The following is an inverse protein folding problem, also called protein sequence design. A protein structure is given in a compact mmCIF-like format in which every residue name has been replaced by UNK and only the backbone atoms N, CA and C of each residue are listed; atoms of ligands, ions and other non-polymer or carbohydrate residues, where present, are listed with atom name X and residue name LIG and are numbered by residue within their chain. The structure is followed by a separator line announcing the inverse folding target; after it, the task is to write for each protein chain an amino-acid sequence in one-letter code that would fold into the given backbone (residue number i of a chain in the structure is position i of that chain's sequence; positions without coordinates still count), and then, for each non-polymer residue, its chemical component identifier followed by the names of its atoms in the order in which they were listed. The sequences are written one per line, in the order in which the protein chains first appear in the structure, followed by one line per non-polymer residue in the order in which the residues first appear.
data_IF_105421562570
#
_entry.id   IF_105421562570
#
_cell.length_a   1.000
_cell.length_b   1.000
_cell.length_c   1.000
_cell.angle_alpha   90.00
_cell.angle_beta   90.00
_cell.angle_gamma   90.00
#
_symmetry.space_group_name_H-M   'P 1'
#
loop_
_entity.id
_entity.type
_entity.pdbx_description
1 polymer ?
#
# COMPACT_ATOMS: atom_id res chain seq x y z
N UNK A 1 9.75 28.60 1.93
CA UNK A 1 8.79 27.55 1.39
C UNK A 1 9.51 27.52 -0.10
N UNK A 2 9.74 26.54 -0.38
CA UNK A 2 9.82 25.82 -1.64
C UNK A 2 8.36 26.00 -2.24
N UNK A 3 8.26 26.94 -3.30
CA UNK A 3 6.94 26.75 -4.26
C UNK A 3 6.51 25.58 -4.30
N UNK A 4 5.39 24.76 -3.93
CA UNK A 4 4.20 23.60 -4.15
C UNK A 4 4.19 23.84 -5.79
N UNK A 5 4.76 22.11 -6.51
CA UNK A 5 4.84 22.47 -7.93
C UNK A 5 3.28 21.36 -8.13
N UNK A 6 2.47 21.91 -8.99
CA UNK A 6 1.54 21.42 -9.54
C UNK A 6 0.74 21.64 -11.56
N UNK A 7 0.54 20.88 -11.98
CA UNK A 7 -0.47 21.47 -13.27
C UNK A 7 -1.52 22.47 -12.93
N UNK A 8 -1.48 23.32 -14.09
CA UNK A 8 -3.09 24.11 -14.41
C UNK A 8 -4.56 23.38 -13.79
N UNK A 9 -4.47 22.09 -14.36
CA UNK A 9 -5.93 21.38 -14.47
C UNK A 9 -5.74 21.32 -12.67
N UNK A 10 -4.16 20.91 -11.73
CA UNK A 10 -4.65 20.48 -10.77
C UNK A 10 -4.37 21.40 -9.59
N UNK A 11 -4.23 22.58 -10.60
CA UNK A 11 -4.48 24.14 -9.62
C UNK A 11 -5.65 24.43 -9.61
N UNK A 12 -6.74 24.25 -10.53
CA UNK A 12 -8.29 24.56 -10.68
C UNK A 12 -8.89 23.39 -10.13
N UNK A 13 -8.26 22.28 -9.53
CA UNK A 13 -8.79 21.25 -9.12
C UNK A 13 -8.83 21.89 -7.37
N UNK A 14 -7.64 22.00 -7.21
CA UNK A 14 -7.32 22.67 -5.71
C UNK A 14 -8.21 23.60 -5.69
N UNK A 15 -8.43 24.67 -6.64
CA UNK A 15 -9.52 26.12 -5.99
C UNK A 15 -10.68 25.28 -6.14
N UNK A 16 -11.18 24.68 -6.18
CA UNK A 16 -12.31 23.59 -6.15
C UNK A 16 -12.69 22.93 -4.87
N UNK A 17 -11.50 22.53 -4.82
CA UNK A 17 -11.15 21.74 -2.99
C UNK A 17 -11.64 22.13 -1.58
N UNK A 18 -12.66 21.54 -1.09
CA UNK A 18 -13.41 21.62 0.19
C UNK A 18 -12.57 20.94 1.34
N UNK A 19 -12.37 21.35 2.59
CA UNK A 19 -11.79 21.05 3.67
C UNK A 19 -12.69 20.21 4.61
N UNK A 20 -12.88 19.12 5.35
CA UNK A 20 -13.77 19.20 6.06
C UNK A 20 -12.95 18.33 7.44
N UNK A 21 -12.87 19.72 8.56
CA UNK A 21 -12.44 19.60 9.22
C UNK A 21 -12.44 18.44 10.58
N UNK A 22 -11.75 17.94 11.14
CA UNK A 22 -11.50 17.09 12.02
C UNK A 22 -12.62 17.37 13.08
N UNK A 23 -13.85 16.69 13.12
CA UNK A 23 -14.22 16.37 14.50
C UNK A 23 -14.15 16.82 15.95
N UNK A 24 -13.10 17.14 15.92
CA UNK A 24 -12.27 16.98 17.29
C UNK A 24 -12.43 15.79 18.37
N UNK A 25 -12.34 14.90 17.46
CA UNK A 25 -12.01 13.58 18.45
C UNK A 25 -10.78 13.53 18.68
N UNK A 26 -10.43 12.89 19.91
CA UNK A 26 -9.12 12.88 20.53
C UNK A 26 -8.23 11.75 19.72
N UNK A 27 -6.98 12.00 19.53
CA UNK A 27 -6.46 10.75 18.70
C UNK A 27 -5.53 10.32 20.00
N UNK A 28 -5.07 8.32 19.92
CA UNK A 28 -4.60 8.01 20.66
C UNK A 28 -3.66 7.46 19.93
N UNK A 29 -2.31 7.69 20.58
CA UNK A 29 -1.16 7.04 18.68
C UNK A 29 -0.89 5.42 19.42
N UNK A 30 -0.94 4.63 18.76
CA UNK A 30 -0.39 3.64 19.25
C UNK A 30 -1.12 2.52 20.55
N UNK A 31 -2.17 3.43 20.72
CA UNK A 31 -2.81 3.00 22.11
C UNK A 31 -4.06 1.43 21.48
N UNK A 32 -3.72 0.55 22.03
CA UNK A 32 -4.60 -0.68 21.63
C UNK A 32 -6.51 0.17 21.84
N UNK A 33 -7.08 -0.26 20.93
CA UNK A 33 -8.31 -0.11 21.01
C UNK A 33 -9.09 -0.89 22.53
N UNK A 34 -9.15 -0.41 23.40
CA UNK A 34 -9.71 -1.01 24.81
C UNK A 34 -10.97 -1.96 24.26
N UNK A 35 -11.12 -2.80 24.93
CA UNK A 35 -12.14 -4.17 25.40
C UNK A 35 -13.03 -3.63 25.29
N UNK A 36 -14.02 -3.99 24.86
CA UNK A 36 -15.76 -3.36 24.30
C UNK A 36 -15.87 -1.94 23.79
N UNK A 37 -15.08 -1.17 23.11
CA UNK A 37 -14.92 -0.31 22.41
C UNK A 37 -15.41 -0.84 20.93
N UNK A 38 -16.22 -0.23 20.24
CA UNK A 38 -16.45 -0.90 19.27
C UNK A 38 -15.39 -0.36 17.73
N UNK A 39 -15.01 -1.12 17.03
CA UNK A 39 -14.46 -0.46 15.78
C UNK A 39 -15.18 -0.48 14.52
N UNK A 40 -15.62 0.86 14.61
CA UNK A 40 -16.68 1.01 13.42
C UNK A 40 -15.56 1.66 11.86
N UNK A 41 -14.68 2.11 11.90
CA UNK A 41 -14.01 2.81 10.95
C UNK A 41 -12.77 2.06 10.47
N UNK A 42 -12.21 2.25 9.62
CA UNK A 42 -10.28 2.15 9.25
C UNK A 42 -10.29 2.75 8.28
N UNK A 43 -9.14 3.78 8.27
CA UNK A 43 -8.92 4.88 7.42
C UNK A 43 -7.22 4.50 7.17
N UNK A 44 -6.71 4.61 5.97
CA UNK A 44 -5.00 4.54 5.72
C UNK A 44 -4.52 5.50 5.15
N UNK A 45 -3.31 6.09 5.66
CA UNK A 45 -2.29 6.67 5.23
C UNK A 45 -1.28 5.74 4.01
N UNK A 46 -1.87 5.32 2.91
CA UNK A 46 -1.59 4.33 1.95
C UNK A 46 0.17 4.99 1.33
N UNK A 47 1.18 4.87 1.32
CA UNK A 47 2.33 4.99 1.16
C UNK A 47 3.00 4.90 -0.52
N UNK A 48 3.36 5.53 -1.38
CA UNK A 48 3.88 5.62 -2.46
C UNK A 48 5.76 5.68 -2.12
N UNK A 49 6.17 4.87 -3.21
CA UNK A 49 8.23 4.73 -2.63
C UNK A 49 8.73 5.79 -1.92
N UNK A 50 8.34 6.59 -2.91
CA UNK A 50 8.83 8.42 -2.67
C UNK A 50 8.42 8.84 -1.05
N UNK A 51 7.69 8.60 -0.60
CA UNK A 51 7.00 9.33 0.52
C UNK A 51 5.71 9.75 0.68
N UNK A 52 4.94 10.03 -0.39
CA UNK A 52 4.34 10.36 -0.40
C UNK A 52 2.67 9.68 -0.15
N UNK A 53 1.75 10.10 0.00
CA UNK A 53 0.78 9.14 0.25
C UNK A 53 -0.25 9.70 -0.74
N UNK A 54 -1.44 9.09 -0.60
CA UNK A 54 -3.25 8.68 -1.85
C UNK A 54 -3.62 9.23 -0.91
N UNK A 55 -4.24 10.01 -1.66
CA UNK A 55 -5.69 11.35 -1.17
C UNK A 55 -6.60 11.05 -2.47
N UNK A 56 -7.64 11.00 -1.80
CA UNK A 56 -9.04 11.38 -3.31
C UNK A 56 -9.46 12.20 -3.34
N UNK A 57 -10.08 13.26 -4.35
CA UNK A 57 -10.96 14.30 -4.38
C UNK A 57 -12.26 13.90 -4.85
N UNK A 58 -13.11 13.89 -4.21
CA UNK A 58 -14.67 13.77 -4.41
C UNK A 58 -15.03 14.93 -5.44
N UNK A 59 -15.54 14.94 -7.05
CA UNK A 59 -15.53 15.76 -7.79
C UNK A 59 -16.79 16.70 -7.71
N UNK A 60 -17.69 15.99 -6.96
CA UNK A 60 -18.89 16.59 -6.71
C UNK A 60 -19.01 17.48 -5.85
N UNK A 61 -18.31 17.27 -4.54
CA UNK A 61 -18.07 18.91 -3.78
C UNK A 61 -16.70 19.10 -3.60
N UNK A 62 -15.65 18.63 -4.12
CA UNK A 62 -14.36 19.15 -3.59
C UNK A 62 -13.74 18.25 -2.54
N UNK A 63 -14.10 17.52 -1.49
CA UNK A 63 -13.79 16.86 -0.59
C UNK A 63 -12.98 16.23 -0.33
N UNK A 64 -11.54 16.15 -0.13
CA UNK A 64 -10.47 15.32 -0.06
C UNK A 64 -11.04 13.95 1.42
N UNK A 65 -10.43 12.90 0.80
CA UNK A 65 -10.35 12.04 2.21
C UNK A 65 -8.72 11.65 2.09
N UNK A 66 -8.57 10.31 3.22
CA UNK A 66 -7.88 9.34 2.68
C UNK A 66 -8.45 8.03 2.31
N UNK A 67 -8.10 7.16 1.78
CA UNK A 67 -8.84 6.20 1.73
C UNK A 67 -9.22 5.40 3.21
N UNK A 68 -10.73 4.92 2.90
CA UNK A 68 -11.24 3.97 3.80
C UNK A 68 -12.80 4.45 4.57
N UNK A 69 -13.11 3.34 5.20
CA UNK A 69 -14.72 3.53 5.34
C UNK A 69 -14.78 2.38 6.74
N UNK A 70 -16.06 2.18 6.53
CA UNK A 70 -16.93 1.56 8.04
C UNK A 70 -16.22 0.05 7.73
N UNK A 71 -16.53 -0.36 8.93
CA UNK A 71 -16.16 -2.14 8.99
C UNK A 71 -17.67 -2.40 8.48
N UNK A 72 -17.53 -3.23 7.53
CA UNK A 72 -18.57 -4.35 7.03
C UNK A 72 -18.58 -5.78 7.67
N UNK A 73 -19.81 -6.34 7.75
CA UNK A 73 -19.34 -7.83 8.22
C UNK A 73 -18.64 -9.06 7.36
N UNK A 74 -18.43 -8.68 6.20
CA UNK A 74 -17.47 -9.51 5.52
C UNK A 74 -16.11 -9.08 5.85
N UNK A 75 -15.51 -8.06 6.48
CA UNK A 75 -14.54 -7.65 7.25
C UNK A 75 -14.65 -8.41 8.34
N UNK A 76 -15.19 -8.79 8.69
CA UNK A 76 -15.11 -10.12 10.15
C UNK A 76 -14.89 -9.30 11.52
N UNK A 77 -14.75 -8.19 11.41
CA UNK A 77 -14.19 -6.69 12.29
C UNK A 77 -12.80 -6.80 12.33
N UNK A 78 -11.94 -7.59 11.59
CA UNK A 78 -10.41 -6.66 11.34
C UNK A 78 -10.91 -5.19 10.73
N UNK A 79 -9.93 -4.32 10.77
CA UNK A 79 -9.94 -3.40 10.44
C UNK A 79 -8.90 -3.03 9.34
N UNK A 80 -7.95 -4.15 9.08
CA UNK A 80 -6.87 -4.27 7.63
C UNK A 80 -7.42 -4.85 6.66
N UNK A 81 -8.91 -5.81 6.96
CA UNK A 81 -9.73 -6.49 5.62
C UNK A 81 -10.31 -5.44 4.99
N UNK A 82 -10.91 -4.46 6.31
CA UNK A 82 -11.74 -3.43 5.84
C UNK A 82 -11.31 -1.98 4.51
N UNK A 83 -9.55 -1.79 5.49
CA UNK A 83 -9.22 -0.94 4.56
C UNK A 83 -8.82 -1.29 3.10
N UNK A 84 -8.45 -2.78 3.14
CA UNK A 84 -7.92 -3.28 1.61
C UNK A 84 -9.32 -3.49 0.70
N UNK A 85 -10.48 -3.45 1.83
CA UNK A 85 -11.56 -3.59 0.27
C UNK A 85 -11.76 -2.07 0.74
N UNK A 86 -12.12 -0.87 1.13
CA UNK A 86 -12.32 0.17 0.78
C UNK A 86 -11.31 0.95 -0.14
N UNK A 87 -9.76 0.70 0.17
CA UNK A 87 -9.07 1.32 -0.73
C UNK A 87 -9.23 0.25 -2.17
N UNK A 88 -9.66 -0.70 -2.57
CA UNK A 88 -10.03 -1.17 -3.40
C UNK A 88 -11.28 -0.77 -4.10
N UNK A 89 -12.56 -0.69 -3.69
CA UNK A 89 -13.59 0.06 -4.15
C UNK A 89 -13.50 1.66 -4.29
N UNK A 90 -12.86 2.82 -3.20
CA UNK A 90 -12.61 3.67 -3.37
C UNK A 90 -11.54 4.28 -4.51
N UNK A 91 -10.79 3.96 -4.74
CA UNK A 91 -9.48 4.07 -5.21
C UNK A 91 -8.89 3.30 -6.10
N UNK A 92 -9.80 2.28 -6.29
CA UNK A 92 -8.75 0.70 -7.29
C UNK A 92 -7.71 0.72 -6.94
N UNK A 93 -7.16 0.32 -5.47
CA UNK A 93 -5.91 0.54 -4.72
C UNK A 93 -5.35 -0.88 -4.17
N UNK A 94 -4.47 -1.47 -4.20
CA UNK A 94 -4.19 -2.60 -4.28
C UNK A 94 -3.22 -1.78 -3.02
N UNK A 95 -2.80 -2.89 -1.40
CA UNK A 95 -2.38 -2.36 -0.37
C UNK A 95 -1.50 -3.41 0.19
N UNK A 96 -0.82 -2.86 0.22
CA UNK A 96 0.52 -4.04 1.32
C UNK A 96 -0.13 -4.36 2.70
N UNK A 97 0.67 -5.12 3.48
CA UNK A 97 0.15 -5.38 5.05
C UNK A 97 -0.09 -3.84 5.59
N UNK A 98 -1.37 -3.84 6.20
CA UNK A 98 -1.21 -2.51 6.90
C UNK A 98 -1.13 -2.64 8.85
N UNK A 99 0.12 -1.64 8.75
CA UNK A 99 0.19 -0.94 9.96
C UNK A 99 -0.75 -0.66 10.95
N UNK A 100 -1.05 -0.63 12.30
CA UNK A 100 -1.95 -0.04 13.71
C UNK A 100 -1.13 1.04 13.43
N UNK A 101 -1.93 2.64 13.58
CA UNK A 101 -1.07 3.46 14.41
C UNK A 101 -1.65 4.27 15.51
N UNK A 102 -2.99 3.82 15.72
CA UNK A 102 -3.64 4.11 16.45
C UNK A 102 -5.24 4.46 16.45
N UNK A 103 -5.82 5.07 17.04
CA UNK A 103 -7.59 5.45 17.03
C UNK A 103 -7.87 6.88 17.16
N UNK A 104 -8.58 7.08 16.71
CA UNK A 104 -9.69 8.58 17.05
C UNK A 104 -10.55 7.76 18.23
N UNK A 105 -10.73 8.53 19.51
CA UNK A 105 -12.25 8.40 20.15
C UNK A 105 -13.28 9.33 19.55
N UNK A 106 -14.21 7.93 19.04
CA UNK A 106 -15.46 8.69 18.48
C UNK A 106 -16.71 9.35 19.93
N UNK A 107 -16.48 9.74 21.07
CA UNK A 107 -17.52 9.46 21.79
C UNK A 107 -19.25 9.98 21.69
N UNK A 108 -19.44 10.74 20.74
CA UNK A 108 -20.53 11.19 19.74
C UNK A 108 -21.33 9.53 18.95
N UNK A 109 -20.00 8.97 18.60
CA UNK A 109 -20.81 7.51 17.94
C UNK A 109 -21.42 7.71 16.68
N UNK A 110 -20.66 8.91 15.95
CA UNK A 110 -21.02 9.54 14.66
C UNK A 110 -20.71 8.15 13.59
N UNK A 111 -20.27 7.22 13.97
CA UNK A 111 -20.47 5.76 12.68
C UNK A 111 -20.95 4.85 13.44
N UNK A 112 -21.49 5.03 14.92
CA UNK A 112 -21.93 3.46 15.39
C UNK A 112 -23.40 4.19 15.96
N UNK A 113 -24.59 5.00 15.06
CA UNK A 113 -25.64 5.10 15.58
C UNK A 113 -25.97 5.86 16.85
N UNK A 114 -25.00 6.61 17.44
CA UNK A 114 -24.82 7.72 18.75
C UNK A 114 -24.33 6.53 19.80
N UNK A 115 -23.47 5.13 19.32
CA UNK A 115 -22.71 5.34 20.94
C UNK A 115 -21.27 5.31 20.49
N UNK A 116 -20.65 5.72 21.80
CA UNK A 116 -18.95 5.71 21.08
C UNK A 116 -18.34 4.78 20.55
N UNK A 117 -17.52 5.17 19.94
CA UNK A 117 -16.35 3.77 18.74
C UNK A 117 -15.37 4.71 18.52
N UNK A 118 -14.13 3.56 18.05
CA UNK A 118 -13.45 3.77 17.92
C UNK A 118 -13.17 3.94 16.14
N UNK A 119 -12.00 4.90 15.12
CA UNK A 119 -11.90 5.04 14.30
C UNK A 119 -10.65 4.94 14.09
N UNK A 120 -10.05 3.66 13.50
CA UNK A 120 -9.12 3.20 13.11
C UNK A 120 -8.33 4.12 12.46
N UNK A 121 -6.63 4.18 12.52
CA UNK A 121 -5.74 4.98 11.57
C UNK A 121 -4.96 3.44 11.12
N UNK A 122 -4.89 3.28 10.13
CA UNK A 122 -3.59 2.22 9.32
C UNK A 122 -2.28 3.38 8.46
N UNK A 123 -1.28 2.21 8.70
CA UNK A 123 -0.63 3.11 7.58
C UNK A 123 -0.11 1.47 6.44
N UNK A 124 0.21 1.79 5.16
CA UNK A 124 0.28 0.74 4.73
C UNK A 124 0.97 1.12 2.94
N UNK A 125 2.02 0.33 2.10
CA UNK A 125 2.34 0.80 1.17
C UNK A 125 1.18 0.40 -0.17
N UNK A 126 1.09 1.88 -0.70
CA UNK A 126 0.42 1.76 -2.00
C UNK A 126 0.97 0.54 -2.85
N UNK A 127 0.28 -0.81 -3.49
CA UNK A 127 0.86 -1.31 -4.30
C UNK A 127 0.97 -0.98 -5.82
N UNK A 128 -0.29 -0.87 -5.95
CA UNK A 128 -0.75 -0.93 -7.66
C UNK A 128 -2.23 -0.02 -7.33
N UNK A 129 -2.76 1.24 -8.27
CA UNK A 129 -3.91 1.37 -8.69
C UNK A 129 -4.41 0.81 -10.08
N UNK A 130 -5.05 0.15 -9.86
CA UNK A 130 -6.06 0.03 -11.57
C UNK A 130 -6.92 1.10 -11.90
N UNK A 131 -7.42 1.09 -13.03
CA UNK A 131 -8.18 1.62 -14.02
C UNK A 131 -9.56 2.37 -13.37
N UNK A 132 -9.29 3.53 -13.75
CA UNK A 132 -10.24 4.60 -12.41
C UNK A 132 -11.61 4.06 -12.83
N UNK A 133 -12.43 3.28 -11.99
CA UNK A 133 -14.36 3.44 -12.04
C UNK A 133 -15.00 4.26 -11.47
N UNK A 134 -16.25 4.59 -12.75
CA UNK A 134 -17.04 5.77 -12.16
C UNK A 134 -17.90 5.11 -10.91
N UNK A 135 -18.01 5.95 -10.32
CA UNK A 135 -18.97 5.46 -9.60
C UNK A 135 -20.31 5.18 -9.96
N UNK A 136 -21.26 4.36 -9.73
CA UNK A 136 -22.27 3.80 -10.12
C UNK A 136 -23.27 4.73 -10.66
N UNK A 137 -23.47 5.94 -9.43
CA UNK A 137 -24.80 6.70 -8.94
C UNK A 137 -24.34 8.17 -9.54
N UNK A 138 -23.39 8.58 -10.15
CA UNK A 138 -23.00 9.84 -10.08
C UNK A 138 -21.93 9.85 -11.94
N UNK A 139 -21.83 9.30 -12.11
CA UNK A 139 -20.92 8.57 -12.94
C UNK A 139 -18.95 9.26 -12.97
N UNK A 140 -19.23 9.40 -11.69
CA UNK A 140 -18.13 10.47 -11.25
C UNK A 140 -17.00 9.44 -10.79
N UNK A 141 -15.79 10.10 -10.86
CA UNK A 141 -14.28 9.19 -10.21
C UNK A 141 -13.56 10.16 -9.55
N UNK A 142 -12.74 9.53 -8.47
CA UNK A 142 -12.47 9.97 -7.05
C UNK A 142 -11.53 10.26 -8.05
N UNK A 143 -10.53 11.70 -8.15
CA UNK A 143 -9.09 12.44 -8.18
C UNK A 143 -8.60 11.41 -7.09
N UNK A 144 -7.46 11.30 -7.84
CA UNK A 144 -6.24 10.28 -6.80
C UNK A 144 -5.15 11.03 -6.85
N UNK A 145 -4.81 11.80 -6.19
CA UNK A 145 -3.50 12.24 -5.77
C UNK A 145 -2.37 11.88 -4.84
N UNK A 146 -0.87 12.29 -5.35
CA UNK A 146 0.15 11.62 -4.48
C UNK A 146 0.32 12.88 -3.90
N UNK A 147 0.29 13.45 -2.41
CA UNK A 147 1.06 14.21 -1.92
C UNK A 147 1.74 13.80 -0.68
N UNK A 148 3.05 14.91 -0.21
CA UNK A 148 3.59 15.01 0.68
C UNK A 148 2.00 14.89 1.95
N UNK A 149 2.51 14.14 2.96
CA UNK A 149 1.45 13.94 4.48
C UNK A 149 1.64 15.63 4.89
N UNK A 150 2.38 15.85 4.61
CA UNK A 150 1.97 17.59 5.72
C UNK A 150 1.00 18.38 5.03
N UNK A 151 1.07 18.03 3.62
CA UNK A 151 -0.10 18.69 2.26
C UNK A 151 -1.28 17.78 2.29
N UNK A 152 -1.30 16.58 3.06
CA UNK A 152 -2.23 15.84 2.62
C UNK A 152 -3.34 16.21 3.79
N UNK A 153 -2.34 17.34 5.15
CA UNK A 153 -3.54 17.02 6.39
C UNK A 153 -4.13 18.67 6.15
N UNK A 154 -3.02 19.20 5.21
CA UNK A 154 -3.41 20.78 4.70
C UNK A 154 -5.47 20.20 3.68
N UNK A 155 -4.74 19.65 2.98
CA UNK A 155 -5.84 19.34 2.01
C UNK A 155 -7.19 18.92 2.62
N UNK A 156 -6.62 17.81 3.66
CA UNK A 156 -8.08 17.28 4.52
C UNK A 156 -8.36 18.41 5.58
N UNK A 157 -7.80 19.30 5.76
CA UNK A 157 -8.18 20.29 7.18
C UNK A 157 -7.98 20.25 8.26
N UNK A 158 -7.21 19.20 8.68
CA UNK A 158 -7.03 18.58 9.76
C UNK A 158 -6.12 19.06 10.95
N UNK A 159 -5.36 20.15 10.60
CA UNK A 159 -4.66 21.13 11.61
C UNK A 159 -4.04 20.29 12.34
N UNK A 160 -3.40 20.58 13.40
CA UNK A 160 -2.41 20.06 14.89
C UNK A 160 -2.85 18.59 14.70
N UNK A 161 -3.88 18.22 14.70
CA UNK A 161 -4.57 16.70 15.45
C UNK A 161 -4.01 16.04 14.29
N UNK A 162 -4.42 16.28 12.40
CA UNK A 162 -4.24 15.61 11.40
C UNK A 162 -2.23 15.62 11.42
N UNK A 163 -1.39 16.64 11.41
CA UNK A 163 -0.39 16.47 11.73
C UNK A 163 0.49 15.40 12.32
N UNK A 164 -0.46 15.34 14.12
CA UNK A 164 0.34 14.24 14.96
C UNK A 164 0.10 12.72 14.73
N UNK A 165 -0.79 12.84 13.26
CA UNK A 165 -1.32 11.61 12.96
C UNK A 165 -0.52 11.46 11.75
N UNK A 166 -0.41 12.33 10.99
CA UNK A 166 0.95 12.39 9.89
C UNK A 166 2.39 11.69 10.34
N UNK A 167 2.74 12.27 11.34
CA UNK A 167 3.74 11.88 11.83
C UNK A 167 4.08 10.89 12.32
N UNK A 168 2.59 10.16 12.59
CA UNK A 168 2.28 8.62 13.47
C UNK A 168 2.75 8.29 12.02
N UNK A 169 2.15 8.01 11.30
CA UNK A 169 2.06 7.03 9.93
C UNK A 169 3.41 7.43 8.83
N UNK A 170 4.19 8.39 9.14
CA UNK A 170 5.42 9.12 8.53
C UNK A 170 6.75 8.04 9.23
N UNK A 171 6.32 7.98 10.71
CA UNK A 171 7.54 7.24 11.49
C UNK A 171 7.24 5.61 10.99
N UNK A 172 5.80 5.48 10.98
CA UNK A 172 5.61 3.55 10.63
C UNK A 172 6.11 3.29 9.11
N UNK A 173 5.58 4.37 7.95
CA UNK A 173 6.27 4.09 6.43
C UNK A 173 8.01 4.11 6.66
N UNK A 174 8.80 4.32 7.16
CA UNK A 174 10.34 4.85 7.46
C UNK A 174 10.41 3.16 7.87
N UNK A 175 9.74 3.09 9.02
CA UNK A 175 9.92 1.75 10.23
C UNK A 175 9.84 0.67 9.49
N UNK A 176 9.05 0.25 8.84
CA UNK A 176 7.78 -0.62 8.24
C UNK A 176 8.16 -0.86 6.91
N UNK A 177 7.65 0.21 6.16
CA UNK A 177 7.33 0.11 4.65
C UNK A 177 8.55 0.46 3.97
N UNK A 178 9.51 1.24 4.54
CA UNK A 178 11.13 1.62 3.80
C UNK A 178 11.08 3.11 3.08
N UNK A 179 9.92 3.44 3.11
CA UNK A 179 9.27 4.84 2.87
C UNK A 179 10.48 5.92 2.77
N UNK A 180 11.14 7.00 2.31
CA UNK A 180 11.74 8.12 2.71
C UNK A 180 11.13 8.92 3.96
N UNK A 181 11.69 9.54 5.30
CA UNK A 181 11.11 10.33 6.16
C UNK A 181 10.32 11.66 5.93
N UNK A 182 11.07 11.98 4.19
CA UNK A 182 10.64 13.53 4.03
C UNK A 182 10.24 13.25 2.08
N UNK A 183 9.27 13.30 2.11
CA UNK A 183 8.56 13.23 0.83
C UNK A 183 8.43 14.95 -0.21
N UNK A 184 8.75 15.05 -1.45
CA UNK A 184 8.40 15.92 -2.49
C UNK A 184 7.48 16.51 -2.02
N UNK A 185 6.97 17.68 -2.29
CA UNK A 185 5.59 18.38 -2.32
C UNK A 185 4.81 18.68 -3.15
N UNK A 186 5.27 18.46 -4.51
CA UNK A 186 4.78 18.36 -5.85
C UNK A 186 3.60 17.38 -5.81
N UNK A 187 2.42 18.24 -6.35
CA UNK A 187 0.93 17.63 -6.07
C UNK A 187 1.22 16.54 -7.73
N UNK A 188 0.62 15.35 -7.52
CA UNK A 188 0.15 14.19 -8.98
C UNK A 188 -0.66 14.27 -8.89
N UNK A 189 -1.17 13.90 -9.89
CA UNK A 189 -2.33 13.18 -10.39
C UNK A 189 -2.37 11.80 -10.56
N UNK A 190 -2.51 10.58 -10.07
CA UNK A 190 -2.14 9.47 -10.88
C UNK A 190 -3.36 9.02 -12.03
N UNK A 191 -2.69 8.63 -13.16
CA UNK A 191 -3.07 8.02 -14.35
C UNK A 191 -4.80 7.66 -14.49
N UNK A 192 -5.52 7.79 -15.33
CA UNK A 192 -6.89 7.09 -15.41
C UNK A 192 -6.61 5.42 -15.77
N UNK A 193 -5.95 5.10 -16.42
CA UNK A 193 -5.24 3.82 -16.78
C UNK A 193 -5.17 2.98 -15.59
N UNK A 194 -4.63 3.77 -14.50
CA UNK A 194 -3.69 2.96 -13.36
C UNK A 194 -2.36 3.31 -13.54
N UNK A 195 -1.66 2.59 -12.25
CA UNK A 195 -0.33 2.65 -12.61
C UNK A 195 0.16 1.64 -11.11
N UNK A 196 1.74 0.69 -11.82
CA UNK A 196 1.81 0.28 -10.13
C UNK A 196 2.95 1.62 -9.73
N UNK A 197 2.47 1.43 -8.69
CA UNK A 197 3.30 2.17 -7.64
C UNK A 197 4.55 1.70 -7.04
N UNK A 198 4.23 0.72 -6.42
CA UNK A 198 5.55 -0.10 -5.40
C UNK A 198 5.37 -1.40 -5.24
N UNK A 199 6.62 -2.07 -6.24
CA UNK A 199 6.27 -3.90 -6.23
C UNK A 199 6.34 -4.73 -4.82
N UNK A 200 5.53 -5.17 -4.61
CA UNK A 200 5.87 -6.18 -2.97
C UNK A 200 4.67 -6.87 -3.10
N UNK A 201 4.62 -7.61 -2.11
CA UNK A 201 3.19 -8.49 -1.55
C UNK A 201 2.29 -8.14 -1.23
N UNK A 202 0.94 -8.06 -1.97
CA UNK A 202 -0.53 -7.63 -1.70
C UNK A 202 -0.87 -8.03 -0.81
N UNK A 203 -1.72 -7.50 0.49
CA UNK A 203 -2.19 -7.96 1.30
C UNK A 203 -4.08 -8.66 1.08
N UNK A 204 -4.03 -9.58 1.28
CA UNK A 204 -5.17 -10.65 0.81
C UNK A 204 -6.45 -10.07 1.25
N UNK A 205 -7.28 -9.97 0.59
CA UNK A 205 -8.54 -9.27 0.64
C UNK A 205 -9.82 -9.18 -0.55
N UNK A 206 -8.82 -9.05 -1.33
CA UNK A 206 -9.72 -8.42 -2.98
C UNK A 206 -8.73 -8.53 -4.30
N UNK A 207 -9.09 -9.71 -5.37
CA UNK A 207 -8.60 -9.38 -6.14
C UNK A 207 -9.79 -9.67 -7.16
N UNK A 208 -9.75 -8.48 -7.72
CA UNK A 208 -10.50 -7.84 -8.89
C UNK A 208 -9.81 -6.59 -9.38
N UNK A 209 -8.60 -6.05 -9.70
CA UNK A 209 -8.10 -5.22 -10.41
C UNK A 209 -8.66 -5.02 -11.59
N UNK A 210 -10.27 -5.26 -12.37
CA UNK A 210 -11.05 -5.23 -13.63
C UNK A 210 -10.13 -4.46 -14.72
N UNK A 211 -9.68 -5.49 -15.50
CA UNK A 211 -9.25 -5.33 -17.04
C UNK A 211 -8.73 -6.48 -17.74
N UNK A 212 -9.44 -6.90 -19.18
CA UNK A 212 -9.41 -8.08 -19.51
C UNK A 212 -8.19 -7.44 -20.16
N UNK A 213 -7.19 -8.96 -19.72
CA UNK A 213 -6.38 -8.85 -21.26
C UNK A 213 -6.39 -9.51 -22.19
N UNK A 214 -6.36 -8.47 -23.02
CA UNK A 214 -6.38 -8.46 -24.47
C UNK A 214 -5.22 -9.46 -24.60
N UNK A 215 -5.79 -10.82 -25.23
CA UNK A 215 -4.80 -11.86 -25.50
C UNK A 215 -4.02 -11.05 -26.75
N UNK A 216 -2.62 -11.73 -26.75
CA UNK A 216 -2.02 -11.83 -27.83
C UNK A 216 -2.38 -12.87 -28.47
N UNK A 217 -2.85 -12.48 -30.03
CA UNK A 217 -3.37 -13.62 -31.01
C UNK A 217 -2.27 -14.46 -31.11
N UNK A 218 -2.27 -15.95 -29.79
CA UNK A 218 -1.58 -17.48 -30.11
C UNK A 218 -1.51 -17.64 -31.36
N UNK A 219 -1.64 -17.41 -32.83
CA UNK A 219 -1.35 -18.35 -33.80
C UNK A 219 -1.40 -19.83 -33.01
N UNK A 220 -2.21 -20.65 -33.29
CA UNK A 220 -2.47 -22.17 -32.99
C UNK A 220 -1.74 -22.90 -34.11
N UNK A 221 -0.75 -23.76 -33.49
CA UNK A 221 -0.19 -25.26 -34.47
C UNK A 221 -1.05 -26.09 -34.61
N UNK A 222 -1.16 -26.43 -35.82
CA UNK A 222 -2.61 -27.17 -35.81
C UNK A 222 -2.20 -28.71 -35.45
N UNK A 223 -3.23 -29.55 -34.57
CA UNK A 223 -3.74 -30.81 -33.95
C UNK A 223 -2.81 -31.92 -35.17
N UNK A 224 -2.27 -32.42 -35.05
CA UNK A 224 -1.45 -33.73 -36.13
C UNK A 224 -2.19 -34.73 -34.94
N UNK A 225 -2.99 -35.49 -35.37
CA UNK A 225 -3.60 -36.73 -34.90
C UNK A 225 -2.62 -38.14 -34.80
N UNK A 226 -2.16 -38.60 -33.69
CA UNK A 226 -1.55 -39.55 -33.69
C UNK A 226 -2.43 -40.93 -33.34
N UNK A 227 -2.53 -41.84 -33.96
CA UNK A 227 -3.42 -43.04 -34.26
C UNK A 227 -2.75 -44.30 -32.86
N UNK A 228 -3.17 -44.99 -32.53
CA UNK A 228 -2.21 -45.99 -32.01
C UNK A 228 -1.94 -46.63 -32.66
N UNK A 229 -0.47 -47.01 -32.22
CA UNK A 229 -0.01 -48.66 -33.15
C UNK A 229 0.95 -49.44 -32.01
N UNK A 230 0.90 -51.01 -32.06
CA UNK A 230 0.97 -51.86 -30.94
C UNK A 230 2.34 -52.29 -31.14
N UNK A 231 3.24 -53.12 -30.03
CA UNK A 231 4.19 -53.69 -29.58
C UNK A 231 5.24 -54.26 -30.77
N UNK A 232 6.47 -53.75 -30.33
CA UNK A 232 7.25 -54.97 -31.01
C UNK A 232 8.62 -54.91 -30.52
N UNK A 233 9.20 -56.33 -29.86
CA UNK A 233 10.61 -55.98 -29.43
C UNK A 233 11.76 -55.71 -30.01
N UNK A 234 13.18 -54.98 -30.07
CA UNK A 234 14.32 -55.95 -30.00
C UNK A 234 15.61 -54.68 -29.33
N UNK A 235 15.71 -55.35 -28.58
CA UNK A 235 17.37 -55.40 -27.64
C UNK A 235 17.99 -55.78 -28.90
N UNK A 236 19.78 -55.60 -28.65
CA UNK A 236 20.40 -55.09 -28.02
C UNK A 236 21.53 -54.21 -28.21
N UNK A 237 21.99 -52.95 -27.43
CA UNK A 237 23.53 -52.73 -27.70
C UNK A 237 24.18 -51.78 -26.82
N UNK A 238 25.42 -52.05 -25.95
CA UNK A 238 26.04 -51.58 -24.86
C UNK A 238 26.60 -51.02 -25.65
N UNK A 239 26.56 -50.16 -24.62
CA UNK A 239 27.99 -49.18 -24.07
C UNK A 239 28.18 -48.50 -22.62
N UNK A 240 29.12 -48.97 -22.35
CA UNK A 240 29.45 -49.11 -20.36
C UNK A 240 30.27 -47.18 -20.24
N UNK A 241 30.36 -47.33 -18.73
CA UNK A 241 30.31 -45.56 -17.97
C UNK A 241 31.86 -45.49 -18.71
N UNK A 242 32.26 -44.09 -18.50
CA UNK A 242 33.62 -43.40 -17.83
C UNK A 242 33.40 -42.46 -17.13
N UNK A 243 34.27 -42.54 -16.16
CA UNK A 243 34.34 -42.25 -14.53
C UNK A 243 35.23 -41.11 -14.84
N UNK A 244 34.60 -40.04 -13.45
CA UNK A 244 35.93 -39.15 -12.71
C UNK A 244 36.66 -38.19 -13.17
N UNK A 245 36.94 -37.23 -12.75
CA UNK A 245 38.06 -37.21 -12.02
C UNK A 245 37.32 -35.33 -11.29
N UNK A 246 37.55 -35.12 -9.77
CA UNK A 246 37.36 -33.89 -8.95
C UNK A 246 38.44 -33.13 -8.76
N UNK A 247 38.07 -31.49 -9.06
CA UNK A 247 39.54 -30.05 -8.76
C UNK A 247 39.06 -30.19 -7.69
N UNK A 248 40.41 -30.05 -6.39
CA UNK A 248 40.71 -29.77 -5.35
C UNK A 248 40.61 -28.49 -4.94
N UNK A 249 39.94 -28.01 -3.36
CA UNK A 249 40.34 -27.03 -3.00
C UNK A 249 41.32 -26.14 -2.21
N UNK A 250 41.72 -25.19 -2.18
CA UNK A 250 43.05 -24.54 -1.89
C UNK A 250 42.70 -23.52 -0.39
N UNK A 251 42.97 -23.90 0.95
CA UNK A 251 43.23 -22.79 1.70
C UNK A 251 44.09 -22.37 1.95
N UNK A 252 43.97 -20.88 2.37
CA UNK A 252 45.17 -20.05 3.10
C UNK A 252 45.02 -18.33 3.30
N UNK A 253 45.04 -18.07 4.31
CA UNK A 253 46.06 -18.06 5.57
C UNK A 253 46.32 -17.48 6.56
N UNK A 254 46.22 -18.27 7.92
CA UNK A 254 46.00 -17.70 9.10
C UNK A 254 47.38 -16.62 9.16
N UNK A 255 47.11 -14.96 9.84
CA UNK A 255 47.99 -14.68 10.94
C UNK A 255 48.09 -14.40 11.81
N UNK A 256 48.68 -15.41 12.98
CA UNK A 256 48.88 -15.05 14.14
C UNK A 256 50.04 -13.46 14.43
N UNK A 257 49.59 -12.72 15.82
CA UNK A 257 50.59 -11.83 15.77
C UNK A 257 50.67 -11.11 17.23
N UNK A 258 51.11 -11.46 18.12
CA UNK A 258 50.67 -11.43 19.84
C UNK A 258 52.11 -9.94 20.13
N UNK A 259 51.00 -10.02 20.86
CA UNK A 259 52.47 -8.72 22.06
C UNK A 259 52.24 -7.32 22.12
N UNK A 260 52.64 -6.60 22.78
CA UNK A 260 52.67 -6.56 23.87
C UNK A 260 52.16 -5.21 24.81
N UNK A 261 51.70 -5.47 26.41
CA UNK A 261 51.52 -4.17 27.62
C UNK A 261 52.51 -3.33 27.93
N UNK A 262 52.44 -2.62 28.23
CA UNK A 262 52.68 -1.84 29.10
C UNK A 262 53.16 -0.37 29.08
N UNK A 263 53.04 0.73 30.09
CA UNK A 263 52.69 1.96 30.64
C UNK A 263 52.67 3.23 30.79
N UNK A 264 51.78 3.82 31.83
CA UNK A 264 52.10 5.11 31.67
C UNK A 264 50.86 5.64 33.21
N UNK A 265 51.58 6.06 34.62
CA UNK A 265 51.11 7.16 35.52
C UNK A 265 51.64 8.64 34.74
N UNK A 266 50.98 9.42 35.27
CA UNK A 266 50.53 10.46 36.37
C UNK A 266 49.32 10.61 36.36
#
# INVERSE_FOLDING_TARGET
MSRIEYSAEIAELLGKVRRRPTAGWPWRPAERVPDGLPVKQSWGWLFAPDGRVLTLVNPRDGIVSLPGGSLEPEDAGDPASALAREAAEEAQALIGTPHYLGYLYDRVGSANGGHECARVRMAAALRAVGPSAPDPASGRHYRRLLVAPGLAVELLGWGAPGLRQARAAVSAGVRWLGVPAAANETIEELPDEGCEVFPGAVFPGVVHLGGAAAQPGGAQPGAAHSGAVGPGAVNPGAVRPSSVHPGTAHPGASYRGAGATRPGGE
#
